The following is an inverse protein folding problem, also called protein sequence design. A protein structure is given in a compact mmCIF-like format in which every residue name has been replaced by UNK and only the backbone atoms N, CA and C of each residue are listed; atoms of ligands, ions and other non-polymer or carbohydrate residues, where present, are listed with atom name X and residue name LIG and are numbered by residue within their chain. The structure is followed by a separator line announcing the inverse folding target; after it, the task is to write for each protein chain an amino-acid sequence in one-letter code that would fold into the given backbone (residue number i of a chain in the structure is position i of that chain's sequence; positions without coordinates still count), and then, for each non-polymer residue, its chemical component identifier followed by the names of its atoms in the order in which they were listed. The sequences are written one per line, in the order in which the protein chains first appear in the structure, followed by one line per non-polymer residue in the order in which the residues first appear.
data_IF_262649698168
#
_entry.id   IF_262649698168
#
_cell.length_a   1.000
_cell.length_b   1.000
_cell.length_c   1.000
_cell.angle_alpha   90.00
_cell.angle_beta   90.00
_cell.angle_gamma   90.00
#
_symmetry.space_group_name_H-M   'P 1'
#
loop_
_entity.id
_entity.type
_entity.pdbx_description
1 polymer ?
#
# COMPACT_ATOMS: atom_id res chain seq x y z
N UNK A 1 -11.23 -5.31 1.70
CA UNK A 1 -10.00 -5.68 0.98
C UNK A 1 -9.70 -4.23 0.28
N UNK A 2 -8.63 -3.41 0.70
CA UNK A 2 -8.07 -2.29 -0.22
C UNK A 2 -7.74 -2.37 -1.17
N UNK A 3 -8.23 -1.79 -2.50
CA UNK A 3 -8.11 -2.01 -3.83
C UNK A 3 -6.50 -1.21 -3.66
N UNK A 4 -5.57 -2.33 -4.26
CA UNK A 4 -4.38 -1.89 -4.47
C UNK A 4 -4.01 -0.38 -5.18
N UNK A 5 -4.41 -0.71 -7.04
CA UNK A 5 -4.75 0.12 -7.68
C UNK A 5 -5.18 1.78 -7.38
N UNK A 6 -6.36 1.84 -6.39
CA UNK A 6 -7.02 2.85 -5.72
C UNK A 6 -6.46 3.54 -5.16
N UNK A 7 -5.42 3.29 -4.26
CA UNK A 7 -5.00 3.56 -3.45
C UNK A 7 -3.45 4.40 -4.07
N UNK A 8 -2.76 3.68 -4.50
CA UNK A 8 -1.65 3.57 -5.03
C UNK A 8 -2.28 5.27 -6.46
N UNK A 9 -2.92 4.87 -6.83
CA UNK A 9 -3.56 6.12 -7.71
C UNK A 9 -3.92 7.49 -6.85
N UNK A 10 -4.46 7.24 -5.78
CA UNK A 10 -5.00 8.46 -4.97
C UNK A 10 -3.46 9.04 -4.63
N UNK A 11 -2.44 8.42 -4.01
CA UNK A 11 -1.21 8.83 -3.56
C UNK A 11 -0.26 9.61 -4.72
N UNK A 12 -0.46 8.51 -6.39
CA UNK A 12 0.32 9.49 -6.99
C UNK A 12 -0.70 10.90 -7.97
N UNK A 13 -1.46 10.86 -6.93
CA UNK A 13 -2.97 11.96 -7.61
C UNK A 13 -2.26 13.51 -6.66
N UNK A 14 -1.95 12.91 -5.33
CA UNK A 14 -1.10 14.12 -4.77
C UNK A 14 0.78 14.43 -4.92
N UNK A 15 0.98 13.97 -5.86
CA UNK A 15 2.30 14.04 -6.18
C UNK A 15 2.23 15.40 -7.30
N UNK A 16 2.92 16.47 -7.42
CA UNK A 16 3.24 17.67 -8.66
C UNK A 16 3.72 17.05 -9.73
N UNK A 17 3.06 17.60 -11.24
CA UNK A 17 4.18 16.99 -12.34
C UNK A 17 5.72 16.76 -12.22
N UNK A 18 6.53 17.59 -11.30
CA UNK A 18 7.72 18.03 -11.25
C UNK A 18 7.80 16.24 -10.80
N UNK A 19 7.56 15.76 -9.31
CA UNK A 19 7.36 14.72 -8.52
C UNK A 19 7.23 13.54 -9.71
N UNK A 20 6.28 13.76 -10.39
CA UNK A 20 5.62 12.56 -11.52
C UNK A 20 6.74 12.08 -12.35
N UNK A 21 7.43 13.14 -13.26
CA UNK A 21 8.53 12.77 -13.98
C UNK A 21 10.20 12.00 -13.31
N UNK A 22 10.17 13.00 -11.79
CA UNK A 22 11.06 12.21 -11.12
C UNK A 22 10.58 10.47 -10.76
N UNK A 23 9.25 10.46 -10.36
CA UNK A 23 9.02 9.05 -10.09
C UNK A 23 9.04 8.04 -11.59
N UNK A 24 8.54 8.98 -12.41
CA UNK A 24 9.01 7.87 -14.11
C UNK A 24 10.35 7.75 -13.75
N UNK A 25 11.42 8.26 -13.65
CA UNK A 25 12.86 8.58 -13.46
C UNK A 25 13.28 7.29 -12.95
N UNK A 26 12.93 6.92 -11.95
CA UNK A 26 13.37 6.00 -10.87
C UNK A 26 12.54 4.47 -11.18
N UNK A 27 11.13 4.54 -11.90
CA UNK A 27 10.87 3.58 -12.25
C UNK A 27 11.35 3.00 -13.75
N UNK A 28 12.37 3.43 -14.24
CA UNK A 28 13.14 3.62 -15.10
C UNK A 28 14.43 2.97 -15.19
N UNK A 29 14.82 3.88 -14.29
CA UNK A 29 16.28 3.24 -14.09
C UNK A 29 16.48 2.37 -12.67
N UNK A 30 15.25 2.06 -12.35
CA UNK A 30 14.91 0.88 -11.73
C UNK A 30 15.63 1.06 -10.23
N UNK A 31 15.18 0.38 -9.50
CA UNK A 31 15.97 0.48 -7.18
C UNK A 31 16.70 -0.97 -7.62
N UNK A 32 17.62 -1.24 -7.05
CA UNK A 32 18.67 -2.14 -6.51
C UNK A 32 17.54 -3.53 -6.47
N UNK A 33 16.26 -3.58 -6.19
CA UNK A 33 16.08 -4.91 -5.64
C UNK A 33 14.37 -4.90 -6.71
N UNK A 34 14.62 -4.31 -7.85
CA UNK A 34 13.34 -4.35 -9.01
C UNK A 34 13.69 -3.52 -10.20
N UNK A 35 12.74 -4.75 -11.41
CA UNK A 35 13.28 -4.83 -12.30
C UNK A 35 12.57 -3.31 -13.24
N UNK A 36 13.85 -2.51 -14.06
CA UNK A 36 13.17 -0.97 -14.21
C UNK A 36 12.03 -0.97 -15.86
N UNK A 37 11.41 -1.02 -15.48
CA UNK A 37 10.27 0.10 -16.66
C UNK A 37 10.52 1.05 -17.79
N UNK A 38 10.62 -0.42 -19.05
CA UNK A 38 11.30 0.47 -20.50
C UNK A 38 10.89 1.99 -20.32
N UNK A 39 11.35 2.82 -20.75
CA UNK A 39 11.05 4.53 -20.54
C UNK A 39 10.00 4.54 -21.43
N UNK A 40 9.53 3.92 -22.61
CA UNK A 40 8.92 3.91 -23.87
C UNK A 40 7.20 3.43 -23.47
N UNK A 41 6.83 3.16 -22.35
CA UNK A 41 5.78 2.76 -21.45
C UNK A 41 5.76 3.89 -20.63
N UNK A 42 6.51 4.27 -20.04
CA UNK A 42 6.00 5.63 -18.92
C UNK A 42 6.16 7.02 -19.53
N UNK A 43 6.56 7.26 -20.84
CA UNK A 43 6.70 8.95 -21.32
C UNK A 43 5.60 9.46 -21.79
N UNK A 44 4.40 9.07 -21.91
CA UNK A 44 3.18 8.85 -22.43
C UNK A 44 1.90 8.70 -21.33
N UNK A 45 2.52 7.95 -20.40
CA UNK A 45 1.58 7.35 -19.41
C UNK A 45 1.04 8.48 -18.40
N UNK A 46 -0.36 8.63 -17.85
CA UNK A 46 -1.10 9.12 -17.25
C UNK A 46 -0.43 8.36 -15.99
N UNK A 47 -1.18 9.46 -14.98
CA UNK A 47 -1.57 8.92 -13.01
C UNK A 47 -1.87 7.35 -13.08
N UNK A 48 -3.28 7.43 -14.18
CA UNK A 48 -3.94 5.84 -13.88
C UNK A 48 -3.24 4.75 -14.76
N UNK A 49 -2.63 5.02 -16.19
CA UNK A 49 -1.44 4.01 -16.79
C UNK A 49 -0.51 4.18 -15.81
N UNK A 50 0.16 5.13 -14.94
CA UNK A 50 1.23 4.31 -14.55
C UNK A 50 0.72 3.39 -12.91
N UNK A 51 -0.25 3.34 -12.69
CA UNK A 51 -0.69 2.67 -11.16
C UNK A 51 -1.15 1.55 -12.45
N UNK A 52 -1.30 1.60 -13.55
CA UNK A 52 -1.79 -0.20 -14.03
C UNK A 52 -0.47 -0.85 -14.63
N UNK A 53 0.45 -0.15 -15.53
CA UNK A 53 1.93 -0.37 -15.62
C UNK A 53 2.18 -0.79 -14.02
N UNK A 54 2.43 -0.23 -13.15
CA UNK A 54 3.25 -0.70 -11.49
C UNK A 54 2.50 -1.97 -11.20
N UNK A 55 1.36 -1.82 -10.81
CA UNK A 55 0.22 -3.30 -10.80
C UNK A 55 0.16 -4.64 -11.55
N UNK A 56 0.60 -4.58 -13.25
CA UNK A 56 1.04 -5.60 -13.74
C UNK A 56 2.59 -6.03 -13.81
N UNK A 57 3.57 -4.81 -13.96
CA UNK A 57 4.93 -5.32 -13.88
C UNK A 57 5.34 -6.04 -12.42
N UNK A 58 5.07 -5.36 -11.11
CA UNK A 58 5.25 -5.99 -9.59
C UNK A 58 4.67 -6.48 -9.06
N UNK A 59 3.38 -6.52 -9.40
CA UNK A 59 1.65 -7.47 -8.62
C UNK A 59 1.71 -7.45 -7.51
N UNK A 60 0.41 -6.97 -7.22
CA UNK A 60 -0.02 -7.07 -5.88
C UNK A 60 1.02 -6.01 -4.97
N UNK A 61 1.57 -6.57 -3.91
CA UNK A 61 2.18 -6.18 -2.63
C UNK A 61 3.74 -5.30 -3.27
N UNK A 62 3.73 -5.75 -4.69
CA UNK A 62 5.52 -5.66 -4.70
C UNK A 62 5.28 -4.58 -5.76
N UNK A 63 3.71 -4.02 -6.27
CA UNK A 63 3.50 -2.98 -6.66
C UNK A 63 3.65 -2.08 -5.27
N UNK A 64 3.06 -1.88 -4.42
CA UNK A 64 2.82 -0.83 -2.90
C UNK A 64 4.56 -0.67 -2.92
N UNK A 65 5.49 -1.78 -2.35
CA UNK A 65 6.75 -1.78 -1.81
C UNK A 65 8.08 -1.29 -3.28
N UNK A 66 7.63 -1.14 -4.39
CA UNK A 66 8.10 0.06 -5.28
C UNK A 66 7.95 1.26 -5.49
N UNK A 67 6.73 1.61 -5.08
CA UNK A 67 5.94 2.90 -4.50
C UNK A 67 6.71 3.23 -3.60
N UNK A 68 6.26 3.03 -2.00
CA UNK A 68 7.31 3.29 -1.45
C UNK A 68 8.89 3.66 -1.22
N UNK A 69 9.44 2.64 -2.12
CA UNK A 69 10.78 2.67 -2.39
C UNK A 69 10.76 4.34 -2.94
N UNK A 70 10.33 3.96 -3.54
CA UNK A 70 10.59 5.72 -4.71
C UNK A 70 10.30 6.67 -3.83
N UNK A 71 9.21 6.56 -3.47
CA UNK A 71 8.83 8.24 -2.77
C UNK A 71 9.63 8.66 -1.61
N UNK A 72 10.24 7.20 -0.73
CA UNK A 72 11.37 7.21 0.40
C UNK A 72 12.45 8.36 -0.29
N UNK A 73 12.75 7.90 -1.33
CA UNK A 73 14.02 8.01 -2.14
C UNK A 73 13.71 9.52 -2.47
N UNK A 74 12.57 10.19 -2.88
CA UNK A 74 12.04 11.16 -3.27
C UNK A 74 12.17 12.17 -2.10
N UNK A 75 12.12 11.90 -1.05
CA UNK A 75 11.72 12.79 0.28
C UNK A 75 10.77 12.58 0.53
N UNK A 76 9.40 12.26 -0.14
CA UNK A 76 8.14 12.74 -0.30
C UNK A 76 7.35 11.12 1.03
N UNK A 77 7.92 11.78 2.50
CA UNK A 77 7.59 10.87 3.48
C UNK A 77 6.27 10.99 3.90
N UNK A 78 5.72 12.66 3.63
CA UNK A 78 3.79 12.33 3.87
C UNK A 78 2.67 11.51 2.64
N UNK A 79 3.67 11.09 1.48
CA UNK A 79 2.83 10.38 1.00
C UNK A 79 3.20 8.67 1.48
N UNK A 80 4.34 8.63 1.60
CA UNK A 80 4.38 6.71 2.09
C UNK A 80 3.38 7.00 3.35
N UNK A 81 3.83 7.62 4.55
CA UNK A 81 2.32 7.79 5.17
C UNK A 81 0.75 7.38 5.00
N UNK A 82 0.91 8.55 4.58
CA UNK A 82 -0.56 7.97 3.37
C UNK A 82 -0.76 7.14 3.22
N UNK A 83 0.04 6.30 2.08
CA UNK A 83 -0.47 4.96 1.19
C UNK A 83 0.15 4.15 3.03
N UNK A 84 0.50 4.17 3.52
CA UNK A 84 0.78 2.96 4.82
C UNK A 84 -0.16 2.86 5.34
N UNK A 85 -0.84 4.06 6.02
CA UNK A 85 -2.24 4.19 6.66
C UNK A 85 -3.04 4.13 6.32
N UNK A 86 -3.31 3.61 4.76
CA UNK A 86 -4.61 3.00 3.97
C UNK A 86 -4.48 1.95 3.98
N UNK A 87 -3.47 1.04 3.88
CA UNK A 87 -2.82 -0.14 3.42
C UNK A 87 -3.54 -0.79 4.72
N UNK A 88 -2.90 0.08 6.00
CA UNK A 88 -3.41 -0.41 7.29
C UNK A 88 -4.97 -0.02 7.64
N UNK A 89 -5.48 0.42 7.44
CA UNK A 89 -6.86 0.56 7.47
C UNK A 89 -8.05 -0.66 6.57
N UNK A 90 -7.29 -0.43 5.60
CA UNK A 90 -7.87 -2.30 5.36
C UNK A 90 -7.76 -3.17 5.97
N UNK A 91 -7.06 -3.41 7.03
CA UNK A 91 -7.71 -4.65 7.76
C UNK A 91 -8.04 -4.36 8.90
N UNK A 92 -8.13 -2.64 9.13
CA UNK A 92 -9.18 -2.52 10.84
C UNK A 92 -10.53 -1.96 10.54
N UNK A 93 -10.82 -1.96 9.23
CA UNK A 93 -12.39 -2.02 8.81
C UNK A 93 -13.21 -3.35 8.52
N UNK A 94 -12.10 -4.53 9.13
CA UNK A 94 -13.23 -5.88 9.43
C UNK A 94 -13.13 -6.03 10.83
N UNK A 95 -12.61 -5.08 11.89
CA UNK A 95 -12.65 -4.53 13.21
C UNK A 95 -14.01 -4.28 13.65
N UNK A 96 -14.35 -3.10 12.43
CA UNK A 96 -15.73 -2.40 12.74
C UNK A 96 -16.65 -2.34 12.39
N UNK A 97 -16.93 -3.78 11.46
CA UNK A 97 -18.29 -4.59 11.28
C UNK A 97 -18.75 -4.89 12.32
N UNK A 98 -17.91 -5.49 13.71
CA UNK A 98 -18.80 -6.20 15.10
C UNK A 98 -18.19 -4.70 15.69
N UNK A 99 -19.42 -3.74 16.22
CA UNK A 99 -19.19 -3.44 17.30
C UNK A 99 -18.67 -3.89 18.51
N UNK A 100 -18.02 -4.11 19.11
CA UNK A 100 -17.79 -5.52 20.30
C UNK A 100 -16.20 -5.11 20.83
N UNK A 101 -16.34 -4.27 22.00
CA UNK A 101 -15.27 -4.00 22.69
C UNK A 101 -14.17 -4.68 23.02
N UNK A 102 -13.13 -4.22 22.84
CA UNK A 102 -11.68 -5.14 22.55
C UNK A 102 -11.36 -6.11 24.04
N UNK A 103 -12.43 -5.73 25.29
CA UNK A 103 -12.52 -6.88 26.56
C UNK A 103 -12.96 -7.51 25.73
N UNK A 104 -13.95 -8.28 25.22
CA UNK A 104 -14.52 -9.26 24.82
C UNK A 104 -13.53 -10.26 24.06
N UNK A 105 -12.12 -9.95 23.32
CA UNK A 105 -11.35 -10.31 22.78
C UNK A 105 -10.74 -10.98 23.45
N UNK A 106 -10.19 -10.81 24.91
CA UNK A 106 -9.27 -11.24 25.96
C UNK A 106 -10.09 -12.78 26.38
N UNK A 107 -11.31 -12.58 26.88
CA UNK A 107 -12.14 -14.25 27.18
C UNK A 107 -11.83 -15.25 26.21
N UNK A 108 -11.71 -15.48 25.23
CA UNK A 108 -11.89 -16.94 24.39
C UNK A 108 -10.25 -17.17 24.36
N UNK A 109 -9.21 -16.86 25.16
CA UNK A 109 -8.15 -17.36 25.56
C UNK A 109 -7.63 -18.34 27.03
N UNK A 110 -8.68 -18.66 27.52
CA UNK A 110 -8.75 -19.60 28.85
C UNK A 110 -9.08 -20.99 27.90
N UNK A 111 -8.69 -21.93 28.21
CA UNK A 111 -8.92 -23.65 27.77
C UNK A 111 -9.52 -23.92 29.05
N UNK A 112 -10.69 -24.33 28.71
CA UNK A 112 -11.45 -25.32 30.09
C UNK A 112 -10.61 -26.09 30.76
N UNK A 113 -11.43 -25.81 31.82
CA UNK A 113 -11.04 -26.69 33.37
C UNK A 113 -11.00 -26.56 34.12
N UNK A 114 -12.56 -26.43 35.22
CA UNK A 114 -12.61 -27.02 36.18
C UNK A 114 -14.06 -26.82 36.88
N UNK A 115 -14.64 -27.99 36.48
CA UNK A 115 -15.92 -28.06 37.34
C UNK A 115 -16.61 -27.87 38.58
N UNK A 116 -17.60 -27.31 38.81
CA UNK A 116 -17.91 -26.68 40.15
C UNK A 116 -19.17 -28.16 40.02
N UNK A 117 -19.05 -28.77 41.23
CA UNK A 117 -19.42 -30.60 41.28
C UNK A 117 -19.34 -30.31 43.34
N UNK A 118 -20.81 -29.59 44.25
CA UNK A 118 -20.97 -30.29 45.35
C UNK A 118 -20.07 -29.88 46.45
#
# INVERSE_FOLDING_TARGET
MANIQHVLLETLQNLSECDIKTFQWYLNNGIKEFRPIPKAQLENADRTDMVDIIVQCYKGNGAVDITLSILRKMNKNQQVEVLLTKLRDGKETLLKRWDLPWTMLSTCLHPAGVREGV
#
